data_IF_260878375265
#
_entry.id   IF_260878375265
#
_cell.length_a   1.000
_cell.length_b   1.000
_cell.length_c   1.000
_cell.angle_alpha   90.00
_cell.angle_beta   90.00
_cell.angle_gamma   90.00
#
_symmetry.space_group_name_H-M   'P 1'
#
loop_
_entity.id
_entity.type
_entity.pdbx_description
1 polymer ?
#
# COMPACT_ATOMS: atom_id res chain seq x y z
N UNK A 1 -30.75 -4.96 3.24
CA UNK A 1 -30.26 -4.17 2.04
C UNK A 1 -29.57 -5.16 1.25
N UNK A 2 -29.83 -4.62 0.01
CA UNK A 2 -28.95 -5.63 -1.00
C UNK A 2 -27.40 -5.07 -1.00
N UNK A 3 -26.68 -6.04 -1.27
CA UNK A 3 -25.17 -5.28 -1.07
C UNK A 3 -24.88 -4.50 -2.81
N UNK A 4 -24.43 -3.04 -2.56
CA UNK A 4 -23.63 -2.48 -3.52
C UNK A 4 -22.68 -2.82 -3.55
N UNK A 5 -22.63 -2.74 -5.43
CA UNK A 5 -21.32 -2.78 -6.29
C UNK A 5 -20.06 -1.69 -5.90
N UNK A 6 -19.29 -2.09 -5.67
CA UNK A 6 -18.05 -0.90 -5.37
C UNK A 6 -16.88 -1.24 -6.80
N UNK A 7 -16.59 0.24 -7.28
CA UNK A 7 -15.77 0.29 -8.45
C UNK A 7 -14.77 1.45 -8.41
N UNK A 8 -13.53 1.07 -8.91
CA UNK A 8 -12.31 1.78 -9.03
C UNK A 8 -12.64 2.56 -10.23
N UNK A 9 -12.55 4.07 -9.95
CA UNK A 9 -12.97 4.81 -11.28
C UNK A 9 -11.24 5.75 -10.87
N UNK A 10 -10.85 5.84 -10.37
CA UNK A 10 -9.55 6.25 -10.37
C UNK A 10 -8.74 6.10 -9.32
N UNK A 11 -6.77 6.34 -10.16
CA UNK A 11 -6.08 6.30 -9.41
C UNK A 11 -4.51 7.10 -9.59
N UNK A 12 -4.31 6.99 -8.19
CA UNK A 12 -2.97 8.27 -8.13
C UNK A 12 -1.72 7.68 -7.05
N UNK A 13 -0.86 8.03 -7.26
CA UNK A 13 0.52 7.36 -6.95
C UNK A 13 1.89 8.30 -6.71
N UNK A 14 2.51 8.48 -6.22
CA UNK A 14 3.67 8.54 -5.99
C UNK A 14 4.64 8.01 -4.86
N UNK A 15 5.25 7.35 -5.79
CA UNK A 15 6.27 6.03 -5.21
C UNK A 15 7.93 6.33 -5.77
N UNK A 16 8.77 5.55 -5.51
CA UNK A 16 10.12 5.38 -5.83
C UNK A 16 10.30 4.49 -7.57
N UNK A 17 8.99 4.12 -8.09
CA UNK A 17 9.42 3.91 -9.18
C UNK A 17 9.02 5.06 -10.48
N UNK A 18 7.99 5.74 -9.71
CA UNK A 18 7.31 6.84 -10.41
C UNK A 18 6.19 8.38 -9.39
N UNK A 19 6.51 9.24 -10.37
CA UNK A 19 5.47 10.05 -9.19
C UNK A 19 3.86 10.43 -10.61
N UNK A 20 3.41 9.60 -10.90
CA UNK A 20 2.18 8.94 -11.32
C UNK A 20 1.77 7.53 -11.85
N UNK A 21 0.77 7.33 -11.91
CA UNK A 21 0.19 6.06 -11.76
C UNK A 21 0.55 5.51 -13.02
N UNK A 22 0.43 6.32 -13.85
CA UNK A 22 1.20 5.61 -15.54
C UNK A 22 2.23 4.99 -15.61
N UNK A 23 3.39 6.12 -15.50
CA UNK A 23 4.81 5.90 -15.23
C UNK A 23 5.25 4.78 -14.29
N UNK A 24 4.12 4.76 -12.54
CA UNK A 24 4.97 3.86 -11.87
C UNK A 24 4.59 2.38 -12.26
N UNK A 25 3.36 1.94 -13.23
CA UNK A 25 3.05 0.94 -14.15
C UNK A 25 3.81 0.27 -15.12
N UNK A 26 4.13 1.46 -15.87
CA UNK A 26 4.86 1.11 -16.98
C UNK A 26 6.25 0.54 -16.01
N UNK A 27 7.20 1.42 -15.19
CA UNK A 27 8.25 0.86 -14.76
C UNK A 27 8.08 -0.55 -13.70
N UNK A 28 6.61 -1.10 -13.53
CA UNK A 28 6.52 -2.17 -12.96
C UNK A 28 6.64 -3.25 -13.66
N UNK A 29 5.50 -3.08 -14.89
CA UNK A 29 6.10 -4.09 -16.09
C UNK A 29 7.14 -4.12 -16.80
N UNK A 30 8.03 -2.61 -16.54
CA UNK A 30 9.97 -3.23 -16.93
C UNK A 30 10.34 -3.72 -15.93
N UNK A 31 10.04 -4.26 -14.71
CA UNK A 31 10.61 -4.52 -13.84
C UNK A 31 11.93 -3.82 -13.41
N UNK A 32 11.68 -2.78 -13.04
CA UNK A 32 12.87 -1.26 -12.47
C UNK A 32 12.53 -1.75 -11.28
N UNK A 33 13.80 -1.93 -10.85
CA UNK A 33 14.15 -1.18 -8.99
C UNK A 33 14.16 -0.14 -8.84
N UNK A 34 13.64 0.15 -7.75
CA UNK A 34 13.48 1.38 -6.89
C UNK A 34 14.05 1.39 -5.67
N UNK A 35 15.02 0.51 -5.66
CA UNK A 35 16.24 0.63 -4.05
C UNK A 35 17.45 1.00 -4.83
N UNK A 36 17.84 1.88 -3.93
CA UNK A 36 19.14 2.39 -4.08
C UNK A 36 19.73 3.19 -2.55
N UNK A 37 20.89 3.69 -2.58
CA UNK A 37 21.70 4.17 -1.65
C UNK A 37 20.81 5.81 -1.03
N UNK A 38 20.77 5.52 0.31
CA UNK A 38 19.92 6.61 1.47
C UNK A 38 20.39 7.67 0.79
N UNK A 39 19.95 8.89 0.52
CA UNK A 39 20.11 10.29 0.00
C UNK A 39 19.64 11.44 1.07
N UNK A 40 18.57 11.29 2.03
CA UNK A 40 17.50 11.87 2.58
C UNK A 40 18.34 12.03 3.43
N UNK A 41 19.22 11.74 3.82
CA UNK A 41 20.30 11.95 5.20
C UNK A 41 21.98 11.21 5.49
N UNK A 42 22.31 11.73 6.47
CA UNK A 42 23.88 11.14 6.43
C UNK A 42 23.92 9.73 7.32
N UNK A 43 23.90 8.58 6.31
CA UNK A 43 23.25 7.25 7.19
C UNK A 43 24.82 6.33 7.23
N UNK A 44 26.08 6.96 7.07
CA UNK A 44 27.25 6.25 7.33
C UNK A 44 27.34 5.97 8.81
N UNK A 45 27.37 6.62 9.58
CA UNK A 45 27.24 5.67 10.71
C UNK A 45 26.23 4.35 11.48
N UNK A 46 25.57 4.21 10.32
CA UNK A 46 24.48 3.37 10.44
C UNK A 46 24.19 1.88 9.51
N UNK A 47 23.91 1.03 10.07
CA UNK A 47 24.30 -0.68 9.46
C UNK A 47 23.37 -0.55 8.40
N UNK A 48 22.67 0.29 7.51
CA UNK A 48 21.84 -0.20 6.35
C UNK A 48 21.82 1.12 5.87
N UNK A 49 22.36 1.21 5.01
CA UNK A 49 22.48 2.19 3.44
C UNK A 49 21.46 2.33 2.33
N UNK A 50 20.74 1.24 2.27
CA UNK A 50 19.88 0.86 1.53
C UNK A 50 18.16 1.61 1.42
N UNK A 51 17.17 2.13 0.82
CA UNK A 51 16.27 2.52 1.01
C UNK A 51 15.44 2.97 -0.45
N UNK A 52 14.31 2.13 -0.75
CA UNK A 52 13.36 3.16 -2.05
C UNK A 52 13.14 4.60 -1.47
N UNK A 53 13.86 5.40 -1.86
CA UNK A 53 13.49 6.56 -2.12
C UNK A 53 12.31 7.22 -3.33
N UNK A 54 11.63 8.50 -3.07
CA UNK A 54 10.89 9.08 -4.24
C UNK A 54 11.66 10.23 -4.19
N UNK A 55 12.53 10.12 -5.85
CA UNK A 55 13.94 10.77 -6.12
C UNK A 55 13.27 11.79 -6.93
N UNK A 56 14.00 13.04 -7.14
CA UNK A 56 13.54 13.86 -7.84
C UNK A 56 12.11 14.68 -7.98
N UNK A 57 11.41 14.66 -7.07
CA UNK A 57 10.20 14.92 -6.17
C UNK A 57 10.03 16.35 -5.71
N UNK A 58 9.43 17.21 -6.43
CA UNK A 58 8.79 18.39 -6.27
C UNK A 58 7.37 18.63 -6.04
N UNK A 59 6.73 18.59 -4.42
CA UNK A 59 5.40 18.73 -4.07
C UNK A 59 5.08 20.31 -4.90
N UNK A 60 5.70 21.13 -5.18
CA UNK A 60 5.27 22.32 -5.62
C UNK A 60 4.57 22.47 -7.22
N UNK A 61 5.19 21.22 -7.08
CA UNK A 61 4.89 21.11 -9.33
C UNK A 61 3.32 20.55 -9.16
N UNK A 62 2.64 19.99 -7.95
CA UNK A 62 1.26 19.65 -8.18
C UNK A 62 0.59 20.40 -6.88
N UNK A 63 0.95 20.73 -5.75
CA UNK A 63 0.61 20.92 -4.95
C UNK A 63 0.67 22.65 -4.75
N UNK A 64 -0.36 23.42 -3.97
CA UNK A 64 -0.30 24.71 -3.96
C UNK A 64 0.91 24.87 -3.16
N UNK A 65 1.76 25.79 -2.81
CA UNK A 65 3.25 25.85 -2.11
C UNK A 65 3.07 26.72 -0.80
N UNK A 66 1.94 26.96 -0.70
CA UNK A 66 1.14 27.63 0.60
C UNK A 66 1.12 26.23 1.55
N UNK A 67 0.24 25.57 0.78
CA UNK A 67 -0.45 24.44 2.16
C UNK A 67 1.26 23.42 2.12
N UNK A 68 2.20 23.11 1.10
CA UNK A 68 3.04 22.61 1.06
C UNK A 68 3.91 23.08 2.24
N UNK A 69 3.92 23.68 2.67
CA UNK A 69 4.45 24.36 4.01
C UNK A 69 3.69 24.00 4.98
N UNK A 70 2.89 23.72 5.25
CA UNK A 70 2.19 23.01 6.65
C UNK A 70 1.75 21.48 6.69
N UNK A 71 2.74 20.96 5.31
CA UNK A 71 2.51 19.67 5.44
C UNK A 71 4.03 18.56 5.51
N UNK A 72 3.65 17.81 6.09
CA UNK A 72 4.81 16.38 6.67
C UNK A 72 5.05 16.07 5.23
N UNK A 73 6.16 15.33 4.94
CA UNK A 73 6.43 14.77 3.36
C UNK A 73 5.45 13.57 3.11
N UNK A 74 4.69 12.49 3.82
CA UNK A 74 3.98 11.57 3.83
C UNK A 74 2.88 12.70 3.27
N UNK A 75 1.99 13.62 4.33
CA UNK A 75 0.75 14.51 3.77
C UNK A 75 1.08 15.08 2.31
N UNK A 76 2.17 15.16 1.97
CA UNK A 76 3.08 15.99 0.25
C UNK A 76 2.39 15.04 -0.45
N UNK A 77 3.10 13.72 -0.10
CA UNK A 77 2.74 12.43 -1.35
C UNK A 77 1.18 12.29 -0.88
N UNK A 78 0.81 12.04 -0.22
CA UNK A 78 -0.87 11.54 0.19
C UNK A 78 -2.07 12.98 -0.71
N UNK A 79 -1.38 14.04 -0.46
CA UNK A 79 -2.15 15.01 -1.33
C UNK A 79 -1.89 14.95 -3.02
N UNK A 80 -0.65 14.84 -3.06
CA UNK A 80 -0.63 14.72 -4.46
C UNK A 80 -0.89 13.31 -5.07
N UNK A 81 -1.18 12.13 -4.87
CA UNK A 81 -1.53 11.00 -4.87
C UNK A 81 -3.09 11.14 -5.25
N UNK A 82 -3.57 11.50 -4.22
CA UNK A 82 -4.91 11.99 -3.94
C UNK A 82 -6.00 13.05 -4.74
N UNK A 83 -5.04 13.92 -5.60
CA UNK A 83 -4.99 14.78 -6.74
C UNK A 83 -5.06 14.07 -7.85
N UNK A 84 -4.11 13.42 -8.25
CA UNK A 84 -4.06 12.85 -9.52
C UNK A 84 -5.47 11.64 -9.11
N UNK A 85 -5.71 10.52 -8.39
CA UNK A 85 -7.09 10.45 -8.13
C UNK A 85 -8.17 10.84 -8.85
N UNK A 86 -8.64 11.76 -8.04
CA UNK A 86 -10.04 12.55 -8.54
C UNK A 86 -9.45 13.35 -9.89
N UNK A 87 -8.42 13.64 -10.41
CA UNK A 87 -8.14 14.26 -11.64
C UNK A 87 -8.35 12.92 -12.47
N UNK A 88 -8.02 11.82 -12.54
CA UNK A 88 -8.20 10.42 -13.13
C UNK A 88 -9.50 10.01 -12.80
N UNK A 89 -10.29 9.99 -11.71
CA UNK A 89 -11.77 9.61 -11.90
C UNK A 89 -12.83 10.53 -12.92
N UNK A 90 -12.55 11.77 -13.24
CA UNK A 90 -13.02 12.50 -13.26
C UNK A 90 -14.23 13.12 -13.26
N UNK A 91 -14.12 13.08 -11.86
CA UNK A 91 -15.37 13.45 -10.99
C UNK A 91 -15.75 14.53 -10.59
N UNK A 92 -16.76 15.28 -11.13
CA UNK A 92 -17.46 16.51 -11.06
C UNK A 92 -17.47 16.84 -9.62
N UNK A 93 -16.97 17.76 -8.66
CA UNK A 93 -17.63 17.89 -7.41
C UNK A 93 -18.69 18.96 -7.24
N UNK A 94 -18.99 19.31 -8.24
CA UNK A 94 -19.71 20.35 -8.46
C UNK A 94 -21.47 19.82 -8.41
N UNK A 95 -21.38 18.68 -9.22
CA UNK A 95 -22.15 18.10 -9.35
C UNK A 95 -23.08 16.72 -8.25
N UNK A 96 -21.89 16.60 -7.14
CA UNK A 96 -21.47 15.85 -6.18
C UNK A 96 -22.52 16.20 -4.63
N UNK A 97 -23.39 15.22 -4.17
CA UNK A 97 -23.69 15.40 -2.53
C UNK A 97 -21.97 15.07 -2.05
N UNK A 98 -21.04 16.33 -1.66
CA UNK A 98 -19.92 16.04 -0.84
C UNK A 98 -19.99 15.18 0.75
N UNK A 99 -21.40 15.64 1.16
CA UNK A 99 -21.61 14.52 2.57
C UNK A 99 -22.00 12.97 2.10
N UNK A 100 -21.38 12.66 1.27
CA UNK A 100 -21.72 11.29 1.00
C UNK A 100 -20.74 10.98 0.39
N UNK A 101 -19.35 11.86 0.60
CA UNK A 101 -17.88 11.72 -0.87
C UNK A 101 -17.03 11.66 0.63
N UNK A 102 -16.13 10.38 1.10
CA UNK A 102 -15.53 10.60 1.95
C UNK A 102 -14.03 10.28 1.81
N UNK A 103 -12.92 9.97 2.94
CA UNK A 103 -11.78 9.78 2.77
C UNK A 103 -11.39 8.98 3.72
N UNK A 104 -10.63 7.55 3.47
CA UNK A 104 -9.87 6.87 4.13
C UNK A 104 -8.80 6.87 3.76
N UNK A 105 -7.50 7.26 4.74
CA UNK A 105 -6.02 7.30 4.29
C UNK A 105 -5.13 6.90 5.29
N UNK A 106 -4.74 5.69 5.46
CA UNK A 106 -3.64 5.24 6.47
C UNK A 106 -2.04 5.70 6.30
N UNK A 107 -1.63 5.96 7.68
CA UNK A 107 -0.40 6.03 7.44
C UNK A 107 0.15 5.58 8.90
N UNK A 108 1.22 4.55 8.78
CA UNK A 108 1.62 3.71 9.62
C UNK A 108 2.33 4.54 11.14
N UNK A 109 3.40 5.80 10.44
CA UNK A 109 3.93 6.57 11.59
C UNK A 109 3.70 7.79 11.53
N UNK A 110 3.43 8.15 10.29
CA UNK A 110 2.68 10.01 10.40
C UNK A 110 3.91 10.74 10.13
N UNK A 111 3.94 11.69 9.77
CA UNK A 111 4.61 12.89 10.47
C UNK A 111 6.49 12.74 11.10
N UNK A 112 6.73 11.38 11.05
CA UNK A 112 7.59 10.83 12.08
C UNK A 112 9.15 11.79 12.25
N UNK A 113 9.35 12.22 10.95
CA UNK A 113 10.68 13.09 10.28
C UNK A 113 9.98 14.81 10.98
N UNK A 114 8.82 15.11 10.96
CA UNK A 114 8.77 16.07 11.87
C UNK A 114 9.30 16.29 13.23
N UNK A 115 8.34 15.09 14.20
CA UNK A 115 8.51 14.80 15.53
C UNK A 115 10.41 14.68 15.75
N UNK A 116 10.76 14.06 14.63
CA UNK A 116 12.37 13.90 15.04
C UNK A 116 13.42 15.01 15.24
N UNK A 117 12.80 16.02 13.80
CA UNK A 117 13.53 17.35 13.55
C UNK A 117 13.00 18.43 14.52
N UNK A 118 11.56 18.16 15.30
CA UNK A 118 11.23 19.55 16.24
C UNK A 118 11.92 19.15 17.72
N UNK A 119 11.63 17.22 17.88
CA UNK A 119 12.92 17.24 19.38
C UNK A 119 14.21 17.97 19.41
N UNK A 120 14.81 17.82 18.38
CA UNK A 120 16.34 17.70 18.24
C UNK A 120 16.62 19.22 18.53
N UNK A 121 15.38 20.25 17.38
CA UNK A 121 15.29 21.49 17.69
C UNK A 121 14.89 21.97 19.05
N UNK A 122 14.11 21.39 19.90
CA UNK A 122 13.35 21.98 20.72
C UNK A 122 14.41 21.88 22.23
N UNK A 123 14.96 20.02 22.20
CA UNK A 123 16.03 19.89 23.21
C UNK A 123 16.77 20.82 23.14
N UNK A 124 17.40 21.61 22.32
CA UNK A 124 18.74 22.69 22.03
C UNK A 124 17.88 24.71 22.50
N UNK A 125 16.89 24.55 22.40
CA UNK A 125 15.98 25.51 22.25
C UNK A 125 15.12 25.81 23.51
N UNK A 126 14.81 24.78 23.90
CA UNK A 126 13.37 25.00 24.73
C UNK A 126 12.43 24.18 24.29
N UNK A 127 11.46 23.63 24.93
CA UNK A 127 9.94 22.81 24.16
C UNK A 127 8.99 23.55 24.18
N UNK A 128 8.98 25.22 24.98
CA UNK A 128 7.98 26.26 24.70
C UNK A 128 8.19 26.73 23.24
N UNK A 129 9.02 26.62 22.77
CA UNK A 129 9.48 27.34 21.27
C UNK A 129 8.90 26.15 19.79
N UNK A 130 8.16 24.84 20.71
CA UNK A 130 7.81 24.03 19.42
C UNK A 130 6.61 24.72 18.36
N UNK A 131 7.44 24.35 16.97
CA UNK A 131 6.29 25.02 15.89
C UNK A 131 4.77 24.66 16.16
N UNK A 132 4.28 26.14 15.94
CA UNK A 132 2.56 25.61 15.82
C UNK A 132 2.02 24.56 14.68
N UNK A 133 2.91 24.23 14.38
CA UNK A 133 2.23 23.18 13.55
C UNK A 133 2.95 22.09 13.61
N UNK A 134 3.47 21.77 14.26
CA UNK A 134 4.02 20.58 15.19
C UNK A 134 3.00 19.55 15.01
N UNK A 135 2.28 19.55 15.73
CA UNK A 135 1.19 18.58 15.76
C UNK A 135 0.41 18.47 14.71
N UNK A 136 -0.26 19.26 13.82
CA UNK A 136 -0.73 18.99 12.58
C UNK A 136 -0.17 18.35 11.70
N UNK A 137 0.96 18.64 11.63
CA UNK A 137 2.35 17.84 10.50
C UNK A 137 2.66 16.36 11.25
N UNK A 138 2.67 16.28 12.21
CA UNK A 138 3.03 15.06 12.85
C UNK A 138 2.46 13.83 12.81
N UNK A 139 0.59 14.19 13.14
CA UNK A 139 -0.17 13.07 13.55
C UNK A 139 -0.72 12.47 12.05
N UNK A 140 -1.21 11.22 12.38
CA UNK A 140 -1.17 10.40 11.62
C UNK A 140 -2.34 10.74 10.75
N UNK A 141 -3.43 10.99 11.20
CA UNK A 141 -4.72 11.34 10.12
C UNK A 141 -4.54 12.77 9.33
N UNK A 142 -3.77 13.24 9.55
CA UNK A 142 -3.57 14.88 8.90
C UNK A 142 -3.48 14.09 7.01
N UNK A 143 -2.95 13.54 6.48
CA UNK A 143 -3.31 13.21 5.48
C UNK A 143 -4.40 12.75 5.34
N UNK A 144 -5.59 11.68 5.70
CA UNK A 144 -6.78 11.94 5.08
C UNK A 144 -7.28 13.49 5.53
N UNK A 145 -6.96 14.26 6.48
CA UNK A 145 -7.52 15.78 6.38
C UNK A 145 -7.27 16.52 5.44
N UNK A 146 -5.77 16.67 4.99
CA UNK A 146 -5.95 17.51 3.89
C UNK A 146 -6.01 17.29 2.65
N UNK A 147 -6.50 15.76 2.26
CA UNK A 147 -7.14 15.26 1.29
C UNK A 147 -8.76 15.58 1.46
N UNK A 148 -9.48 15.52 2.09
CA UNK A 148 -10.81 15.63 2.70
C UNK A 148 -10.95 17.45 2.53
N UNK A 149 -9.93 17.90 3.17
CA UNK A 149 -10.29 19.71 2.58
C UNK A 149 -10.03 19.57 1.24
N UNK A 150 -8.92 19.82 0.92
CA UNK A 150 -8.20 19.69 -0.65
C UNK A 150 -9.55 19.42 -1.98
N UNK A 151 -10.53 17.86 -1.63
CA UNK A 151 -11.52 17.70 -2.37
C UNK A 151 -12.85 17.99 -1.89
N UNK A 152 -13.04 18.70 -0.57
CA UNK A 152 -14.39 19.16 0.03
C UNK A 152 -14.87 17.91 0.44
N UNK A 153 -14.41 17.20 0.46
CA UNK A 153 -15.45 16.05 1.09
C UNK A 153 -15.52 15.96 2.48
N UNK A 154 -17.08 15.87 2.65
CA UNK A 154 -17.79 16.11 4.03
C UNK A 154 -17.95 14.43 4.68
N UNK A 155 -17.85 13.70 3.95
CA UNK A 155 -18.30 12.24 4.66
C UNK A 155 -17.82 11.51 5.19
N UNK A 156 -17.52 10.31 5.92
CA UNK A 156 -16.27 9.98 6.83
C UNK A 156 -14.72 10.33 6.35
N UNK A 157 -13.79 10.68 7.14
CA UNK A 157 -12.83 11.41 7.01
C UNK A 157 -11.84 10.56 8.32
N UNK A 158 -11.16 9.52 8.14
CA UNK A 158 -10.38 8.85 9.08
C UNK A 158 -8.87 7.87 8.30
N UNK A 159 -8.37 8.04 9.54
CA UNK A 159 -6.47 7.28 9.22
C UNK A 159 -6.60 5.64 9.75
N UNK A 160 -6.99 4.64 9.36
CA UNK A 160 -6.68 3.30 10.00
C UNK A 160 -5.12 3.16 10.59
N UNK A 161 -4.64 3.24 11.48
CA UNK A 161 -2.92 3.07 12.20
C UNK A 161 -3.46 1.26 12.15
N UNK A 162 -2.85 0.74 11.10
CA UNK A 162 -2.80 -1.17 11.18
C UNK A 162 -1.35 -1.53 10.66
N UNK A 163 0.02 -0.88 10.93
CA UNK A 163 1.10 -0.87 10.29
C UNK A 163 1.12 -1.24 9.19
N UNK A 164 1.98 -2.07 8.76
CA UNK A 164 2.15 -2.59 6.86
C UNK A 164 0.79 -2.82 6.56
N UNK A 165 -0.62 -3.55 7.01
CA UNK A 165 -1.76 -3.35 6.31
C UNK A 165 -2.81 -2.23 6.63
N UNK A 166 -2.44 -1.29 6.98
CA UNK A 166 -2.93 0.08 6.90
C UNK A 166 -3.59 0.66 5.78
N UNK A 167 -3.05 -0.06 4.10
CA UNK A 167 -3.61 0.83 3.02
C UNK A 167 -4.33 -0.02 2.80
N UNK A 168 -4.01 -1.65 3.04
CA UNK A 168 -5.46 -2.62 2.46
C UNK A 168 -6.54 -2.66 3.59
N UNK A 169 -6.58 -2.20 4.56
CA UNK A 169 -7.44 -1.74 5.46
C UNK A 169 -8.06 -0.63 4.86
N UNK A 170 -7.58 0.38 4.37
CA UNK A 170 -8.20 1.91 4.22
C UNK A 170 -9.38 1.68 2.70
N UNK A 171 -8.55 0.46 1.95
CA UNK A 171 -9.51 0.54 0.69
C UNK A 171 -10.36 -0.58 1.27
N UNK A 172 -10.48 -1.61 1.70
CA UNK A 172 -11.37 -2.42 2.67
C UNK A 172 -12.43 -1.84 3.41
N UNK A 173 -12.18 -0.87 4.04
CA UNK A 173 -13.10 -0.22 4.86
C UNK A 173 -13.91 0.62 4.02
N UNK A 174 -13.22 1.46 3.07
CA UNK A 174 -14.12 2.35 2.54
C UNK A 174 -14.84 1.53 1.78
N UNK A 175 -14.64 0.63 0.83
CA UNK A 175 -15.43 -0.71 0.46
C UNK A 175 -16.65 -0.83 1.53
N UNK A 176 -16.30 -1.44 2.23
CA UNK A 176 -17.74 -1.44 2.65
C UNK A 176 -18.60 -0.44 3.10
N UNK A 177 -17.95 0.95 3.48
CA UNK A 177 -18.58 2.14 3.70
C UNK A 177 -19.46 2.18 2.83
N UNK A 178 -18.91 2.35 0.90
CA UNK A 178 -19.64 2.25 -0.36
C UNK A 178 -20.90 1.16 -0.15
N UNK A 179 -20.43 0.19 -0.16
CA UNK A 179 -20.86 -1.33 0.10
C UNK A 179 -22.65 -1.20 0.76
N UNK A 180 -22.23 -0.78 1.82
CA UNK A 180 -23.23 -0.87 3.21
C UNK A 180 -24.23 0.55 2.87
N UNK A 181 -24.13 1.58 1.99
CA UNK A 181 -24.83 2.47 1.49
C UNK A 181 -24.03 3.67 2.77
N UNK A 182 -23.13 3.75 3.34
CA UNK A 182 -22.91 5.12 4.17
C UNK A 182 -22.21 6.39 3.12
N UNK A 183 -21.69 6.07 2.44
CA UNK A 183 -21.68 6.93 0.88
C UNK A 183 -21.49 6.81 -0.38
N UNK A 184 -21.24 7.57 -1.48
CA UNK A 184 -21.38 7.22 -2.76
C UNK A 184 -19.94 6.91 -2.93
N UNK A 185 -18.93 8.25 -2.82
CA UNK A 185 -17.27 8.09 -3.48
C UNK A 185 -16.53 8.07 -2.01
N UNK A 186 -15.62 7.28 -2.15
CA UNK A 186 -14.33 7.58 -0.84
C UNK A 186 -13.20 7.49 -1.93
N UNK A 187 -12.31 8.22 -1.12
CA UNK A 187 -11.03 8.68 -1.68
C UNK A 187 -9.97 7.52 -0.57
N UNK A 188 -9.81 6.26 -1.04
CA UNK A 188 -9.02 5.68 0.14
C UNK A 188 -7.48 5.43 -0.53
N UNK A 189 -6.90 4.74 0.43
CA UNK A 189 -5.26 4.35 0.32
C UNK A 189 -4.39 5.00 1.50
N UNK A 190 -3.16 4.71 1.49
CA UNK A 190 -2.42 5.23 1.93
C UNK A 190 -0.94 6.49 1.91
N UNK A 191 -0.18 6.42 2.54
CA UNK A 191 0.78 7.02 2.81
C UNK A 191 2.02 7.38 4.09
N UNK A 192 3.36 7.06 3.51
CA UNK A 192 4.43 6.97 4.36
C UNK A 192 5.94 7.53 3.93
N UNK A 193 6.03 8.17 4.86
CA UNK A 193 7.37 8.82 4.66
C UNK A 193 8.39 8.76 5.99
N UNK A 194 8.64 7.64 6.03
CA UNK A 194 9.64 6.63 7.02
C UNK A 194 10.86 6.75 6.99
N UNK A 195 11.70 7.17 5.80
CA UNK A 195 13.41 7.03 5.45
C UNK A 195 13.87 8.16 6.40
N UNK A 196 14.18 7.96 7.99
CA UNK A 196 14.69 8.97 9.20
C UNK A 196 15.46 8.23 9.19
N UNK A 197 16.81 9.05 10.16
CA UNK A 197 17.72 7.74 10.91
C UNK A 197 17.03 7.83 12.35
N UNK A 198 16.26 7.77 12.89
CA UNK A 198 15.10 7.06 14.19
C UNK A 198 14.30 5.79 13.43
N UNK A 199 13.73 5.83 12.64
CA UNK A 199 12.80 4.84 12.04
C UNK A 199 13.71 3.85 11.21
N UNK A 200 14.92 4.34 10.78
CA UNK A 200 15.74 3.02 10.21
C UNK A 200 16.50 2.51 11.45
N UNK A 201 17.44 3.18 12.33
CA UNK A 201 17.76 3.12 13.56
C UNK A 201 16.91 1.81 14.55
N UNK A 202 15.48 2.33 14.35
CA UNK A 202 14.58 1.21 15.21
C UNK A 202 14.42 0.12 14.61
N UNK A 203 13.63 -0.38 13.45
CA UNK A 203 13.94 -1.59 12.27
C UNK A 203 15.38 -2.37 12.32
N UNK A 204 16.41 -1.79 12.33
CA UNK A 204 17.80 -2.26 12.07
C UNK A 204 17.88 -3.17 13.51
N UNK A 205 17.73 -2.26 14.79
CA UNK A 205 17.78 -3.38 16.22
C UNK A 205 16.76 -4.02 16.13
N UNK A 206 15.70 -4.06 15.20
CA UNK A 206 14.77 -4.99 15.52
C UNK A 206 15.01 -6.52 14.68
N UNK A 207 16.35 -6.00 14.05
CA UNK A 207 16.61 -7.13 12.80
C UNK A 207 15.63 -7.38 11.60
N UNK A 208 14.80 -6.06 11.91
CA UNK A 208 13.39 -6.10 10.16
C UNK A 208 14.32 -5.95 8.96
N UNK A 209 14.95 -5.05 8.97
CA UNK A 209 15.55 -4.30 7.89
C UNK A 209 17.38 -5.33 6.95
N UNK A 210 16.61 -5.46 5.82
CA UNK A 210 18.17 -5.74 5.22
C UNK A 210 19.60 -5.11 5.68
N UNK A 211 20.89 -5.36 5.82
CA UNK A 211 21.92 -5.24 5.53
C UNK A 211 22.19 -5.22 4.76
N UNK A 212 23.11 -4.52 4.10
CA UNK A 212 24.15 -5.12 3.14
C UNK A 212 24.20 -3.48 1.74
N UNK A 213 24.77 -3.84 0.65
CA UNK A 213 25.24 -2.44 0.28
C UNK A 213 24.84 -2.90 -1.60
N UNK A 214 24.50 -3.97 -1.57
CA UNK A 214 23.61 -4.78 -3.75
C UNK A 214 22.43 -4.23 -3.16
N UNK A 215 21.75 -3.06 -3.89
CA UNK A 215 20.48 -2.93 -4.29
C UNK A 215 19.67 -4.40 -4.95
N UNK A 216 20.37 -5.30 -5.89
CA UNK A 216 19.92 -6.37 -6.60
C UNK A 216 19.91 -7.56 -5.40
N UNK A 217 20.03 -7.60 -4.06
CA UNK A 217 20.08 -8.38 -3.04
C UNK A 217 19.35 -8.20 -2.32
N UNK A 218 18.63 -6.97 -2.05
CA UNK A 218 18.48 -6.34 -0.80
C UNK A 218 16.87 -6.69 -0.66
N UNK A 219 15.71 -6.33 -1.54
CA UNK A 219 14.85 -6.77 -1.52
C UNK A 219 14.18 -8.20 -2.21
N UNK A 220 14.77 -9.52 -2.40
CA UNK A 220 14.23 -10.57 -2.69
C UNK A 220 13.28 -11.28 -2.21
N UNK A 221 12.13 -11.13 -2.15
CA UNK A 221 11.06 -11.87 -1.54
C UNK A 221 10.95 -13.08 -1.92
N UNK A 222 10.61 -14.27 -0.88
CA UNK A 222 10.53 -15.90 -1.58
C UNK A 222 12.17 -16.41 -1.85
N UNK A 223 12.70 -15.38 -1.25
CA UNK A 223 14.27 -16.24 -2.20
C UNK A 223 15.23 -16.85 -0.99
N UNK A 224 15.70 -18.05 -1.31
CA UNK A 224 16.31 -18.67 0.00
C UNK A 224 17.29 -17.52 1.10
N UNK A 225 17.93 -16.62 0.09
CA UNK A 225 18.88 -15.61 0.80
C UNK A 225 18.01 -14.33 1.15
N UNK A 226 16.90 -14.54 1.76
CA UNK A 226 15.92 -13.24 2.24
C UNK A 226 16.59 -12.84 3.45
N UNK A 227 16.77 -11.36 4.09
CA UNK A 227 16.75 -11.40 5.11
C UNK A 227 16.85 -10.35 6.07
N UNK A 228 15.64 -9.29 5.46
CA UNK A 228 15.09 -8.53 6.05
C UNK A 228 14.09 -7.88 4.67
N UNK A 229 13.57 -6.67 5.01
CA UNK A 229 13.36 -5.61 4.22
C UNK A 229 13.61 -4.47 4.43
N UNK A 230 13.39 -4.03 3.22
CA UNK A 230 13.89 -2.54 2.55
C UNK A 230 12.87 -1.35 2.64
N UNK A 231 13.33 -0.51 3.48
CA UNK A 231 12.15 0.53 3.87
C UNK A 231 12.18 0.98 2.41
N UNK A 232 10.77 1.56 2.04
CA UNK A 232 10.52 2.34 1.00
C UNK A 232 9.45 3.93 1.68
N UNK A 233 9.47 4.50 1.00
CA UNK A 233 8.33 6.11 0.98
C UNK A 233 7.51 6.51 -0.11
N UNK A 234 6.28 6.54 0.27
CA UNK A 234 5.39 6.53 -0.90
C UNK A 234 4.08 7.40 -0.81
N UNK A 235 3.18 7.04 -1.44
CA UNK A 235 1.51 7.25 -1.37
C UNK A 235 0.86 6.45 -2.67
N UNK A 236 -0.19 6.19 -2.32
CA UNK A 236 -1.40 5.83 -3.28
C UNK A 236 -2.50 6.15 -2.73
N UNK A 237 -2.98 6.66 -3.56
CA UNK A 237 -4.92 6.69 -3.57
C UNK A 237 -6.09 6.68 -4.51
N UNK A 238 -6.66 5.62 -4.07
CA UNK A 238 -7.82 5.05 -5.36
C UNK A 238 -9.07 5.20 -4.89
N UNK A 239 -9.90 5.92 -5.81
CA UNK A 239 -11.02 5.99 -5.99
C UNK A 239 -12.26 5.34 -6.07
N UNK A 240 -13.15 5.25 -4.95
CA UNK A 240 -14.17 4.11 -4.98
C UNK A 240 -15.14 4.74 -5.32
N UNK A 241 -16.09 4.05 -5.87
CA UNK A 241 -17.18 4.86 -6.08
C UNK A 241 -18.29 3.71 -6.41
N UNK A 242 -19.97 3.75 -5.74
CA UNK A 242 -20.83 2.86 -6.02
C UNK A 242 -21.36 2.73 -7.30
N UNK A 243 -21.64 1.39 -7.72
CA UNK A 243 -21.55 1.23 -9.31
C UNK A 243 -23.17 1.77 -10.53
N UNK A 244 -23.61 2.16 -9.84
CA UNK A 244 -24.99 2.98 -10.13
C UNK A 244 -24.79 4.56 -10.32
N UNK A 245 -23.60 4.88 -9.38
CA UNK A 245 -22.98 6.19 -9.47
C UNK A 245 -21.98 6.28 -10.80
N UNK A 246 -21.04 5.62 -10.48
CA UNK A 246 -20.01 5.68 -11.45
C UNK A 246 -20.79 5.21 -12.73
N UNK A 247 -21.57 4.06 -13.29
CA UNK A 247 -22.12 4.22 -14.69
C UNK A 247 -23.11 5.77 -14.96
N UNK A 248 -23.84 6.06 -13.84
CA UNK A 248 -24.81 7.07 -14.36
C UNK A 248 -23.23 8.58 -14.65
N UNK A 249 -22.48 8.24 -14.37
CA UNK A 249 -21.81 9.95 -15.05
C UNK A 249 -20.66 9.05 -16.15
N UNK A 250 -21.13 8.16 -16.19
CA UNK A 250 -20.01 7.31 -17.32
C UNK A 250 -18.70 7.34 -16.96
N UNK A 251 -17.98 7.06 -15.90
CA UNK A 251 -17.01 6.56 -15.05
C UNK A 251 -16.34 5.83 -15.95
N UNK A 252 -14.90 5.71 -16.40
CA UNK A 252 -13.60 5.05 -16.17
C UNK A 252 -13.79 4.07 -15.62
N UNK A 253 -13.44 2.70 -15.31
CA UNK A 253 -13.63 1.40 -14.55
C UNK A 253 -12.43 0.59 -14.64
N UNK A 254 -11.81 0.75 -13.83
CA UNK A 254 -10.64 -0.32 -13.86
C UNK A 254 -10.66 -1.54 -13.49
N UNK A 255 -11.07 -1.94 -11.82
CA UNK A 255 -11.16 -2.85 -11.56
C UNK A 255 -12.63 -3.27 -11.14
N UNK A 256 -13.62 -3.87 -10.12
CA UNK A 256 -14.45 -4.15 -8.91
C UNK A 256 -14.14 -4.22 -7.49
N UNK A 257 -14.19 -3.84 -7.08
CA UNK A 257 -14.10 -4.38 -5.36
C UNK A 257 -14.55 -5.26 -5.14
N UNK A 258 -14.62 -6.59 -4.93
CA UNK A 258 -15.76 -7.18 -4.38
C UNK A 258 -15.75 -8.30 -2.82
N UNK A 259 -14.29 -8.23 -2.50
CA UNK A 259 -14.61 -8.68 -0.99
C UNK A 259 -13.06 -7.99 -0.08
N UNK A 260 -13.71 -8.22 0.98
CA UNK A 260 -12.70 -8.33 2.13
C UNK A 260 -12.55 -8.59 3.34
N UNK A 261 -11.32 -8.67 3.70
CA UNK A 261 -10.95 -9.76 5.20
C UNK A 261 -9.99 -9.38 5.64
N UNK A 262 -10.59 -9.43 6.97
CA UNK A 262 -9.60 -8.59 7.99
C UNK A 262 -9.47 -9.28 9.62
N UNK A 263 -8.38 -9.64 9.89
CA UNK A 263 -7.82 -10.29 10.49
C UNK A 263 -6.82 -9.91 11.63
N UNK A 264 -6.39 -10.76 13.38
CA UNK A 264 -5.94 -10.10 14.02
C UNK A 264 -4.88 -11.47 14.42
N UNK A 265 -3.11 -11.32 14.33
CA UNK A 265 -2.81 -12.61 14.98
C UNK A 265 -3.44 -13.43 16.18
N UNK A 266 -3.20 -12.08 17.12
CA UNK A 266 -3.17 -12.17 19.06
C UNK A 266 -2.09 -12.84 19.47
N UNK A 267 -0.98 -12.88 18.64
CA UNK A 267 -0.03 -13.94 18.89
C UNK A 267 1.46 -12.94 19.82
N UNK A 268 1.93 -12.53 18.72
CA UNK A 268 3.22 -11.56 19.20
C UNK A 268 3.22 -9.95 18.47
N UNK A 269 4.28 -8.99 19.21
CA UNK A 269 3.95 -7.86 18.63
C UNK A 269 4.68 -7.37 17.45
N UNK A 270 5.65 -8.03 16.74
CA UNK A 270 6.46 -8.18 15.90
C UNK A 270 6.40 -9.28 14.70
N UNK A 271 6.54 -10.51 15.25
CA UNK A 271 6.34 -12.07 14.82
C UNK A 271 5.01 -12.69 14.21
N UNK A 272 5.12 -12.80 13.16
CA UNK A 272 3.26 -13.71 12.49
C UNK A 272 3.40 -14.93 13.39
N UNK A 273 1.64 -14.77 13.25
CA UNK A 273 1.43 -15.98 13.78
C UNK A 273 2.00 -17.68 13.22
N UNK A 274 2.23 -19.07 13.58
CA UNK A 274 3.03 -19.89 12.68
C UNK A 274 1.95 -20.07 11.82
N UNK A 275 2.47 -20.52 10.55
CA UNK A 275 1.75 -20.84 9.36
C UNK A 275 1.25 -20.11 8.66
N UNK A 276 1.25 -18.66 9.29
CA UNK A 276 0.17 -17.96 8.94
C UNK A 276 -1.27 -17.68 9.00
N UNK A 277 -1.14 -18.63 10.19
CA UNK A 277 -3.02 -18.47 10.09
C UNK A 277 -3.91 -17.72 9.90
N UNK A 278 -3.18 -15.95 10.56
CA UNK A 278 -3.90 -14.60 10.57
C UNK A 278 -4.34 -14.76 8.85
N UNK A 279 -3.49 -14.43 8.31
CA UNK A 279 -3.24 -14.24 6.52
C UNK A 279 -4.31 -14.95 5.83
N UNK A 280 -4.13 -16.58 6.11
CA UNK A 280 -5.01 -17.39 5.70
C UNK A 280 -6.37 -17.44 5.80
N UNK A 281 -6.82 -16.84 7.15
CA UNK A 281 -8.63 -16.39 7.42
C UNK A 281 -8.52 -15.14 7.24
N UNK A 282 -8.10 -14.37 6.93
CA UNK A 282 -8.42 -13.01 6.19
C UNK A 282 -8.78 -13.16 4.70
N UNK A 283 -7.68 -14.27 3.88
CA UNK A 283 -7.66 -14.66 2.19
C UNK A 283 -9.12 -14.96 2.40
N UNK A 284 -9.42 -15.83 3.40
CA UNK A 284 -10.86 -17.05 3.43
C UNK A 284 -12.19 -16.52 3.84
N UNK A 285 -12.00 -14.63 4.49
CA UNK A 285 -13.10 -13.96 4.72
C UNK A 285 -13.64 -13.24 3.39
N UNK A 286 -12.26 -13.08 2.73
CA UNK A 286 -12.15 -11.74 1.58
C UNK A 286 -13.04 -12.59 0.24
N UNK A 287 -12.63 -14.01 0.17
CA UNK A 287 -13.42 -15.01 -0.76
C UNK A 287 -14.72 -15.54 -0.28
N UNK A 288 -15.07 -15.32 0.64
CA UNK A 288 -16.64 -15.59 1.20
C UNK A 288 -17.11 -14.21 1.53
N UNK A 289 -16.42 -13.13 1.64
CA UNK A 289 -17.35 -11.50 1.66
C UNK A 289 -17.82 -11.33 0.19
N UNK A 290 -17.02 -12.39 -1.08
CA UNK A 290 -17.28 -12.11 -2.78
C UNK A 290 -18.25 -12.92 -3.07
N UNK A 291 -18.16 -13.61 -1.91
CA UNK A 291 -18.73 -15.26 -3.01
C UNK A 291 -17.70 -16.18 -3.76
N UNK A 292 -16.41 -15.64 -3.87
CA UNK A 292 -15.99 -16.09 -4.76
C UNK A 292 -15.19 -17.81 -4.22
N UNK A 293 -15.04 -18.47 -5.06
CA UNK A 293 -14.23 -19.65 -4.85
C UNK A 293 -12.51 -19.67 -4.67
N UNK A 294 -11.85 -20.60 -4.36
CA UNK A 294 -10.15 -20.22 -4.46
C UNK A 294 -9.92 -20.53 -5.94
N UNK A 295 -10.79 -21.28 -6.73
CA UNK A 295 -10.22 -21.40 -7.89
C UNK A 295 -10.64 -20.38 -9.17
N UNK A 296 -10.89 -19.36 -8.56
CA UNK A 296 -11.23 -18.43 -9.61
C UNK A 296 -10.45 -17.58 -9.52
N UNK A 297 -9.50 -17.17 -8.51
CA UNK A 297 -8.36 -16.42 -8.20
C UNK A 297 -7.19 -17.03 -9.04
N UNK A 298 -6.78 -16.10 -9.84
CA UNK A 298 -5.44 -16.54 -10.71
C UNK A 298 -4.51 -15.68 -10.33
N UNK A 299 -4.25 -14.64 -9.03
CA UNK A 299 -3.04 -13.90 -9.24
C UNK A 299 -3.35 -13.68 -7.33
N UNK A 300 -2.07 -13.09 -6.70
CA UNK A 300 -1.93 -12.95 -5.81
C UNK A 300 -0.71 -11.77 -5.98
N UNK A 301 -1.29 -10.64 -5.80
CA UNK A 301 -0.06 -9.35 -4.89
C UNK A 301 -0.08 -10.20 -3.59
N UNK A 302 1.23 -10.31 -3.19
CA UNK A 302 1.55 -11.14 -2.09
C UNK A 302 2.24 -10.08 -0.95
N UNK A 303 1.99 -10.02 0.14
CA UNK A 303 2.78 -9.07 1.08
C UNK A 303 4.03 -9.11 0.93
N UNK A 304 5.27 -10.88 0.70
CA UNK A 304 6.23 -10.55 0.65
C UNK A 304 7.23 -9.76 0.91
N UNK A 305 7.64 -9.35 2.11
CA UNK A 305 8.42 -8.31 2.67
C UNK A 305 10.19 -8.64 2.39
N UNK A 306 10.52 -10.04 1.70
CA UNK A 306 11.72 -10.41 2.02
C UNK A 306 12.45 -10.73 3.39
N UNK A 307 11.49 -11.57 4.11
CA UNK A 307 11.88 -11.27 5.79
C UNK A 307 11.76 -13.15 6.00
N UNK A 308 12.74 -13.54 6.36
CA UNK A 308 12.94 -14.95 6.64
C UNK A 308 10.98 -15.80 7.14
N UNK A 309 10.57 -15.28 8.21
CA UNK A 309 9.24 -15.67 8.72
C UNK A 309 7.78 -15.30 7.73
N UNK A 310 8.15 -13.85 7.29
CA UNK A 310 6.85 -13.56 6.55
C UNK A 310 6.39 -14.60 5.29
N UNK A 311 7.63 -14.69 4.73
CA UNK A 311 7.24 -14.83 2.92
C UNK A 311 6.88 -16.71 3.03
N UNK A 312 7.83 -17.54 3.87
CA UNK A 312 7.23 -18.69 4.18
C UNK A 312 6.01 -18.90 4.98
N UNK A 313 5.61 -18.24 5.94
CA UNK A 313 4.63 -17.73 6.28
C UNK A 313 2.79 -18.02 5.54
N UNK A 314 3.28 -16.78 4.69
CA UNK A 314 2.26 -16.04 3.71
C UNK A 314 2.02 -17.23 2.53
N UNK A 315 3.37 -17.60 2.36
CA UNK A 315 2.92 -19.27 1.27
C UNK A 315 2.11 -20.53 2.04
N UNK A 316 2.79 -20.82 3.29
CA UNK A 316 1.97 -22.03 3.84
C UNK A 316 0.00 -21.03 4.02
N UNK A 317 0.17 -19.97 4.45
CA UNK A 317 -0.97 -19.10 4.68
C UNK A 317 -1.94 -19.74 2.61
N UNK A 318 -1.28 -18.88 1.63
CA UNK A 318 -1.70 -19.20 0.65
C UNK A 318 -2.38 -21.11 0.21
N UNK A 319 -1.25 -21.67 0.47
CA UNK A 319 -1.58 -23.37 0.41
C UNK A 319 -2.67 -24.03 1.31
N UNK A 320 -2.94 -23.10 2.65
CA UNK A 320 -3.80 -23.55 3.58
C UNK A 320 -5.36 -23.17 3.00
N UNK A 321 -5.34 -21.61 2.39
CA UNK A 321 -6.53 -21.24 1.75
C UNK A 321 -7.15 -22.11 0.38
N UNK A 322 -5.85 -22.43 -0.68
CA UNK A 322 -5.97 -22.56 -2.13
C UNK A 322 -6.13 -24.13 -2.23
N UNK A 323 -5.33 -24.70 -1.69
CA UNK A 323 -5.42 -26.46 -1.39
C UNK A 323 -4.75 -26.64 -2.44
N UNK A 324 -5.05 -27.67 -3.84
CA UNK A 324 -4.54 -27.94 -4.69
C UNK A 324 -3.97 -26.95 -5.38
N UNK A 325 -4.91 -25.89 -5.87
CA UNK A 325 -5.21 -24.58 -6.69
C UNK A 325 -4.01 -23.69 -6.35
N UNK A 326 -3.52 -24.33 -5.23
CA UNK A 326 -1.91 -23.55 -4.96
C UNK A 326 -1.16 -23.04 -5.88
N UNK A 327 -0.76 -24.76 -6.70
CA UNK A 327 -0.12 -24.55 -7.67
C UNK A 327 -0.14 -24.42 -8.76
N UNK A 328 -1.09 -23.57 -9.17
CA UNK A 328 -2.09 -22.57 -10.07
C UNK A 328 -1.82 -21.65 -10.16
N UNK A 329 -1.67 -21.08 -8.80
CA UNK A 329 -1.50 -19.58 -8.84
C UNK A 329 -0.39 -18.83 -9.11
N UNK A 330 -0.47 -17.39 -9.63
CA UNK A 330 0.43 -16.85 -9.78
C UNK A 330 0.86 -16.02 -8.74
N UNK A 331 1.93 -15.24 -8.03
CA UNK A 331 2.12 -14.86 -6.72
C UNK A 331 3.10 -13.80 -6.95
N UNK A 332 3.39 -12.98 -6.64
CA UNK A 332 4.41 -12.07 -6.80
C UNK A 332 4.59 -10.85 -5.95
N UNK A 333 5.96 -10.69 -5.42
CA UNK A 333 5.86 -9.19 -4.83
C UNK A 333 6.65 -8.49 -5.18
N UNK A 334 5.62 -6.95 -5.43
CA UNK A 334 6.37 -5.95 -6.02
C UNK A 334 7.51 -4.82 -4.95
N UNK A 335 7.24 -5.27 -4.01
CA UNK A 335 8.39 -4.72 -2.93
C UNK A 335 9.78 -5.26 -3.33
N UNK A 336 10.16 -6.09 -4.42
CA UNK A 336 11.28 -6.34 -4.87
C UNK A 336 11.89 -4.95 -5.45
N UNK A 337 10.61 -3.85 -6.10
CA UNK A 337 10.96 -3.03 -6.98
C UNK A 337 10.39 -1.60 -5.96
N UNK A 338 9.74 -1.55 -5.78
CA UNK A 338 9.21 -0.41 -4.47
C UNK A 338 9.66 -0.32 -3.02
N UNK A 339 10.31 -1.43 -2.51
CA UNK A 339 11.02 -1.50 -0.96
C UNK A 339 9.34 -1.63 -0.47
N UNK A 340 9.42 -1.90 0.61
CA UNK A 340 7.74 -1.62 1.85
C UNK A 340 8.31 -0.47 2.55
N UNK A 341 6.86 0.15 1.65
CA UNK A 341 6.12 1.51 1.94
C UNK A 341 5.65 1.49 3.53
N UNK A 342 5.16 0.59 4.74
CA UNK A 342 4.93 0.45 5.23
C UNK A 342 3.65 0.82 4.79
N UNK A 343 2.58 2.15 5.73
CA UNK A 343 1.03 2.07 5.69
C UNK A 343 0.75 2.30 4.52
N UNK A 344 1.75 2.83 3.52
CA UNK A 344 1.25 2.86 1.85
C UNK A 344 1.52 1.76 1.13
N UNK A 345 1.91 0.49 1.66
CA UNK A 345 2.56 -0.53 0.67
C UNK A 345 1.23 -0.82 0.37
N UNK A 346 0.02 -1.88 1.17
CA UNK A 346 -1.34 -2.30 0.66
C UNK A 346 -2.04 -0.99 -0.42
N UNK A 347 -1.21 -0.20 -0.58
CA UNK A 347 -2.71 1.16 -1.58
C UNK A 347 -2.14 0.98 -2.75
N UNK A 348 -0.67 0.80 -2.67
CA UNK A 348 0.54 0.68 -3.98
C UNK A 348 -0.19 -0.46 -4.47
N UNK A 349 0.06 -1.22 -3.41
CA UNK A 349 -0.38 -2.82 -4.42
C UNK A 349 -1.94 -3.24 -4.86
N UNK A 350 -2.71 -2.66 -4.14
CA UNK A 350 -3.94 -2.33 -4.71
C UNK A 350 -4.23 -1.84 -6.25
N UNK A 351 -3.48 -0.99 -6.19
CA UNK A 351 -3.31 -0.06 -7.35
C UNK A 351 -2.74 -1.19 -8.37
N UNK A 352 -1.36 -1.83 -8.49
CA UNK A 352 -1.11 -2.47 -9.36
C UNK A 352 -1.83 -4.13 -9.45
N UNK A 353 -2.55 -4.44 -8.57
CA UNK A 353 -3.64 -5.22 -8.46
C UNK A 353 -4.97 -5.19 -9.48
N UNK A 354 -5.54 -3.64 -9.36
CA UNK A 354 -6.38 -3.19 -10.14
C UNK A 354 -5.77 -3.44 -12.03
N UNK A 355 -3.95 -3.01 -11.98
CA UNK A 355 -3.44 -2.50 -13.40
C UNK A 355 -3.68 -3.83 -14.09
N UNK A 356 -3.45 -5.14 -12.86
CA UNK A 356 -2.93 -6.55 -13.85
C UNK A 356 -4.46 -6.83 -13.95
N UNK A 357 -5.50 -6.71 -13.39
CA UNK A 357 -6.64 -7.15 -14.32
C UNK A 357 -7.25 -6.21 -15.23
N UNK A 358 -6.73 -4.97 -15.19
CA UNK A 358 -7.36 -4.10 -17.08
C UNK A 358 -6.38 -4.42 -17.86
N UNK A 359 -5.12 -5.10 -17.36
CA UNK A 359 -3.87 -5.12 -18.71
C UNK A 359 -3.73 -6.21 -18.82
N UNK A 360 -4.43 -7.58 -17.90
CA UNK A 360 -3.90 -8.95 -18.19
C UNK A 360 -2.09 -8.94 -18.13
N UNK A 361 -1.59 -8.56 -17.15
CA UNK A 361 -0.28 -8.10 -17.48
C UNK A 361 0.33 -8.53 -15.68
N UNK A 362 0.80 -9.63 -15.48
CA UNK A 362 1.79 -10.61 -14.03
C UNK A 362 2.89 -9.55 -14.14
N UNK A 363 3.29 -9.17 -12.87
CA UNK A 363 4.85 -8.61 -12.49
C UNK A 363 5.01 -9.68 -11.95
N UNK A 364 6.43 -9.63 -12.09
CA UNK A 364 7.81 -10.42 -11.57
C UNK A 364 7.98 -10.09 -10.15
N UNK A 365 7.90 -10.96 -9.63
CA UNK A 365 9.23 -10.75 -8.06
C UNK A 365 10.75 -10.97 -8.98
N UNK A 366 11.11 -10.05 -9.25
CA UNK A 366 12.89 -9.75 -9.41
C UNK A 366 13.59 -9.77 -8.25
N UNK A 367 15.10 -9.97 -9.00
CA UNK A 367 16.02 -10.46 -8.05
C UNK A 367 16.05 -11.79 -7.92
N UNK A 368 14.80 -12.76 -8.08
CA UNK A 368 14.98 -14.24 -7.34
C UNK A 368 15.99 -14.75 -8.01
N UNK A 369 16.68 -15.72 -7.05
CA UNK A 369 17.77 -16.20 -7.71
C UNK A 369 18.16 -17.88 -7.04
N UNK A 370 17.89 -18.19 -5.71
CA UNK A 370 18.16 -18.91 -5.23
C UNK A 370 16.73 -19.47 -4.30
N UNK A 371 16.04 -20.86 -5.08
CA UNK A 371 14.71 -21.04 -4.51
C UNK A 371 14.62 -21.88 -3.02
N UNK A 372 14.00 -21.46 -2.72
CA UNK A 372 13.61 -21.56 -0.62
C UNK A 372 12.66 -22.95 -0.82
N UNK A 373 12.60 -24.23 -0.25
CA UNK A 373 12.01 -25.16 0.02
C UNK A 373 10.46 -24.74 0.75
N UNK A 374 10.93 -23.98 1.62
CA UNK A 374 9.51 -23.67 2.45
C UNK A 374 8.85 -22.47 1.19
N UNK A 375 9.19 -22.21 0.30
CA UNK A 375 8.50 -21.04 -0.73
C UNK A 375 8.53 -21.86 -1.85
N UNK A 376 7.73 -22.55 -2.57
CA UNK A 376 7.33 -23.14 -3.50
C UNK A 376 6.07 -23.43 -4.66
N UNK A 377 5.74 -22.15 -4.72
CA UNK A 377 4.37 -21.74 -5.33
C UNK A 377 5.71 -21.14 -6.97
N UNK A 378 4.68 -20.74 -7.57
CA UNK A 378 4.96 -19.59 -9.02
C UNK A 378 4.92 -18.41 -8.39
N UNK A 379 6.33 -17.76 -7.94
CA UNK A 379 6.53 -16.36 -7.60
C UNK A 379 7.09 -15.43 -8.58
N UNK A 380 6.39 -16.07 -10.08
CA UNK A 380 6.45 -15.07 -11.37
C UNK A 380 8.74 -14.40 -11.29
N UNK A 381 9.01 -15.53 -11.34
CA UNK A 381 10.72 -15.06 -11.01
C UNK A 381 11.17 -14.24 -11.80
N UNK A 382 11.41 -12.85 -12.04
CA UNK A 382 12.88 -12.10 -12.77
C UNK A 382 11.60 -11.41 -13.87
N UNK A 383 10.71 -12.33 -14.06
CA UNK A 383 9.73 -11.88 -15.70
C UNK A 383 8.51 -11.48 -15.67
N UNK A 384 7.94 -10.47 -16.01
CA UNK A 384 6.71 -10.51 -15.87
C UNK A 384 6.10 -11.00 -16.65
N UNK A 385 4.48 -11.35 -16.98
CA UNK A 385 4.04 -12.29 -18.43
C UNK A 385 2.48 -11.76 -18.17
N UNK A 386 1.80 -12.02 -19.34
CA UNK A 386 1.02 -11.50 -19.89
C UNK A 386 -0.47 -12.95 -19.52
N UNK A 387 -1.02 -12.40 -19.15
CA UNK A 387 -2.10 -13.41 -18.25
C UNK A 387 -3.03 -13.00 -17.91
N UNK A 388 -4.18 -12.98 -18.55
CA UNK A 388 -5.79 -12.47 -17.75
C UNK A 388 -6.08 -13.60 -16.70
N UNK A 389 -6.49 -12.95 -15.72
CA UNK A 389 -7.42 -13.65 -14.62
C UNK A 389 -8.67 -12.60 -14.50
N UNK A 390 -9.51 -13.32 -13.49
CA UNK A 390 -11.11 -12.95 -13.71
C UNK A 390 -10.96 -12.46 -12.00
N UNK A 391 -10.13 -12.99 -10.74
CA UNK A 391 -9.95 -12.41 -9.97
C UNK A 391 -8.44 -12.75 -9.17
N UNK A 392 -8.50 -11.04 -8.17
CA UNK A 392 -6.85 -11.39 -7.73
C UNK A 392 -7.33 -10.92 -6.55
N UNK A 393 -6.07 -11.06 -5.59
CA UNK A 393 -6.12 -11.18 -4.18
C UNK A 393 -4.51 -9.76 -4.09
N UNK A 394 -4.79 -8.79 -3.27
CA UNK A 394 -4.15 -8.17 -2.21
C UNK A 394 -3.56 -8.82 -0.70
N UNK A 395 -2.85 -9.28 -0.51
CA UNK A 395 -2.41 -9.37 0.68
C UNK A 395 -1.60 -8.67 1.60
N UNK A 396 -2.15 -7.98 2.93
CA UNK A 396 -0.72 -7.29 3.75
C UNK A 396 -1.09 -7.66 4.94
N UNK A 397 0.11 -7.70 5.69
CA UNK A 397 0.93 -8.76 7.18
C UNK A 397 1.52 -7.82 7.74
N UNK A 398 1.03 -7.56 9.28
CA UNK A 398 1.70 -6.04 9.71
C UNK A 398 2.05 -6.62 11.07
N UNK A 399 2.77 -5.83 11.67
CA UNK A 399 3.28 -5.90 13.08
C UNK A 399 2.06 -5.56 14.04
N UNK A 400 2.08 -6.14 15.44
CA UNK A 400 0.65 -6.16 15.81
C UNK A 400 -0.06 -7.73 15.81
N UNK A 401 -0.09 -8.11 14.61
CA UNK A 401 -0.77 -9.08 13.71
C UNK A 401 -1.83 -8.65 13.09
N UNK A 402 -1.84 -7.43 12.39
CA UNK A 402 -2.81 -7.05 11.40
C UNK A 402 -2.63 -7.37 9.99
N UNK A 403 -3.72 -8.83 9.58
CA UNK A 403 -3.53 -8.85 8.59
C UNK A 403 -5.05 -8.58 7.88
N UNK A 404 -4.71 -8.02 6.65
CA UNK A 404 -5.93 -7.75 5.65
C UNK A 404 -5.58 -7.89 4.29
N UNK A 405 -6.74 -8.74 3.55
CA UNK A 405 -6.87 -9.17 1.74
C UNK A 405 -7.54 -8.25 1.51
N UNK A 406 -7.83 -8.03 0.53
CA UNK A 406 -8.58 -7.20 -0.42
C UNK A 406 -8.92 -8.11 -1.79
N UNK A 407 -9.74 -7.82 -2.35
CA UNK A 407 -10.29 -9.18 -3.15
C UNK A 407 -10.90 -8.60 -4.86
N UNK A 408 -10.23 -8.22 -5.82
CA UNK A 408 -10.89 -7.44 -7.02
C UNK A 408 -11.38 -8.46 -7.52
N UNK A 409 -11.90 -8.15 -9.04
CA UNK A 409 -12.83 -8.37 -9.99
C UNK A 409 -12.39 -7.96 -11.19
N UNK A 410 -12.10 -8.27 -12.44
CA UNK A 410 -12.08 -7.84 -13.48
C UNK A 410 -13.35 -6.85 -14.14
N UNK A 411 -13.15 -6.17 -14.27
CA UNK A 411 -14.46 -5.16 -14.68
C UNK A 411 -14.33 -5.72 -16.30
N UNK A 412 -15.73 -6.22 -17.18
CA UNK A 412 -15.94 -6.53 -18.19
C UNK A 412 -16.87 -5.82 -19.22
N UNK A 413 -17.43 -4.09 -18.11
CA UNK A 413 -18.62 -3.19 -19.20
C UNK A 413 -19.29 -3.20 -18.62
#
# INVERSE_FOLDING_TARGET
MEKRRVLITGLGTVNPLGHNAADTWQAVRDGVCGIGPITRYDCSAQKVHLAAEVKDWDPTTVLDKKDVRHMSRYTQLAAAAAKEALADSGLDREKEDLTRCGVIVSSGVGGIEMAESEELRCSQKGFDRASPFYIPTTIANMGAGFIAIMAGFQGMCTCPVTACAGGSNAVGDAFRHIRDGYAEVMLCGGAEAAITPLSIGGFTTMRALHVGDDPSRASIPFDAERSGFVMGEGAAVLMLEEYGHALARGARVYAEVVGYGATCDAYHITAPAPNGEGGARAMALALADAGASPEQVGYINAHGTSTPLNDSGETAAIKAVFGAHAAKLAVSSTKAMTGHMLGAAGAVEAIFTALVLRDGFLPATIHYQVPDPACDLDYIPNQGREQQVEYALSNSLGFGGHNACVLFKKWEG
#
